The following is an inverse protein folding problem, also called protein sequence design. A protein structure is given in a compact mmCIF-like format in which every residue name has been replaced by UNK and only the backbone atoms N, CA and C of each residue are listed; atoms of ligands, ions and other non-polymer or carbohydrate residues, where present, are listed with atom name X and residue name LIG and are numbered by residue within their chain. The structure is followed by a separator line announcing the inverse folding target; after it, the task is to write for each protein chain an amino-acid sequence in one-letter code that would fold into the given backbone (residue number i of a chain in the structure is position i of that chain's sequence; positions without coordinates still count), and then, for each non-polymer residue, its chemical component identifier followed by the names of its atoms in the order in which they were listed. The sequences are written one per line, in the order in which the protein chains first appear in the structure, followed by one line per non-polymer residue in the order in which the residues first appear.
data_IF_641619013935
#
_entry.id   IF_641619013935
#
_cell.length_a   1.000
_cell.length_b   1.000
_cell.length_c   1.000
_cell.angle_alpha   90.00
_cell.angle_beta   90.00
_cell.angle_gamma   90.00
#
_symmetry.space_group_name_H-M   'P 1'
#
loop_
_entity.id
_entity.type
_entity.pdbx_description
1 polymer ?
#
# COMPACT_ATOMS: atom_id res chain seq x y z
N UNK A 1 -46.39 -59.53 46.29
CA UNK A 1 -45.48 -60.05 45.29
C UNK A 1 -45.38 -59.80 44.39
N UNK A 2 -46.45 -59.91 43.41
CA UNK A 2 -46.83 -59.45 41.82
C UNK A 2 -46.52 -57.66 41.53
N UNK A 3 -46.38 -57.06 42.23
CA UNK A 3 -45.79 -55.59 42.08
C UNK A 3 -44.57 -55.51 42.17
N UNK A 4 -44.05 -56.07 43.07
CA UNK A 4 -42.40 -56.01 42.93
C UNK A 4 -42.00 -57.16 41.73
N UNK A 5 -42.21 -57.79 41.38
CA UNK A 5 -41.98 -58.45 40.25
C UNK A 5 -42.01 -57.82 38.75
N UNK A 6 -43.32 -56.85 38.70
CA UNK A 6 -43.44 -56.18 37.49
C UNK A 6 -42.36 -55.02 37.73
N UNK A 7 -42.13 -54.47 38.95
CA UNK A 7 -40.87 -53.19 38.82
C UNK A 7 -40.14 -53.55 38.91
N UNK A 8 -39.60 -54.97 39.47
CA UNK A 8 -38.27 -55.06 39.03
C UNK A 8 -37.97 -55.81 37.21
N UNK A 9 -38.96 -55.83 36.95
CA UNK A 9 -38.97 -56.14 35.28
C UNK A 9 -38.70 -54.91 34.64
N UNK A 10 -39.43 -54.02 34.87
CA UNK A 10 -39.62 -52.54 34.21
C UNK A 10 -37.87 -52.22 34.86
N UNK A 11 -37.55 -52.42 35.74
CA UNK A 11 -36.15 -51.62 36.11
C UNK A 11 -35.04 -52.84 34.75
N UNK A 12 -34.73 -53.52 34.72
CA UNK A 12 -34.56 -55.00 34.17
C UNK A 12 -34.23 -54.26 32.86
N UNK A 13 -35.68 -53.88 32.17
CA UNK A 13 -36.12 -53.26 30.84
C UNK A 13 -35.06 -52.17 30.59
N UNK A 14 -34.99 -51.30 31.34
CA UNK A 14 -34.52 -49.96 31.53
C UNK A 14 -33.59 -50.01 31.11
N UNK A 15 -32.71 -50.93 32.20
CA UNK A 15 -31.12 -51.11 32.15
C UNK A 15 -30.67 -51.54 30.76
N UNK A 16 -31.45 -52.30 30.41
CA UNK A 16 -30.95 -53.14 28.87
C UNK A 16 -31.06 -51.85 28.09
N UNK A 17 -31.87 -50.94 27.97
CA UNK A 17 -32.06 -49.97 26.88
C UNK A 17 -31.18 -49.24 27.24
N UNK A 18 -30.46 -48.45 28.59
CA UNK A 18 -29.47 -47.96 28.99
C UNK A 18 -28.25 -48.28 28.46
N UNK A 19 -27.71 -49.91 28.84
CA UNK A 19 -26.81 -50.45 28.06
C UNK A 19 -26.75 -50.45 27.48
N UNK A 20 -27.62 -50.63 25.98
CA UNK A 20 -27.49 -50.16 24.48
C UNK A 20 -27.20 -49.00 24.27
N UNK A 21 -27.64 -47.89 24.79
CA UNK A 21 -27.51 -46.69 24.53
C UNK A 21 -26.02 -45.93 24.93
N UNK A 22 -25.21 -46.69 25.76
CA UNK A 22 -24.16 -46.47 26.12
C UNK A 22 -22.97 -47.33 25.13
N UNK A 23 -23.36 -48.29 24.78
CA UNK A 23 -22.83 -48.91 23.75
C UNK A 23 -22.96 -47.98 22.60
N UNK A 24 -23.78 -47.49 21.86
CA UNK A 24 -24.11 -46.75 20.81
C UNK A 24 -23.35 -45.54 20.76
N UNK A 25 -23.38 -44.62 22.29
CA UNK A 25 -22.74 -43.30 22.40
C UNK A 25 -20.89 -44.17 22.37
N UNK A 26 -20.20 -44.97 22.79
CA UNK A 26 -19.43 -45.49 23.13
C UNK A 26 -18.36 -45.95 21.24
N UNK A 27 -19.15 -46.39 20.83
CA UNK A 27 -19.05 -46.31 19.09
C UNK A 27 -18.94 -45.08 18.38
N UNK A 28 -19.79 -44.13 18.83
CA UNK A 28 -19.59 -42.12 18.59
C UNK A 28 -18.35 -41.82 18.55
N UNK A 29 -18.23 -42.12 20.46
CA UNK A 29 -16.95 -41.13 20.57
C UNK A 29 -15.53 -41.93 20.31
N UNK A 30 -15.57 -42.98 20.03
CA UNK A 30 -14.55 -43.29 19.18
C UNK A 30 -13.99 -43.58 17.52
N UNK A 31 -15.32 -43.25 16.96
CA UNK A 31 -15.11 -42.56 15.62
C UNK A 31 -14.91 -41.18 15.77
N UNK A 32 -15.72 -40.28 16.66
CA UNK A 32 -14.88 -39.07 16.86
C UNK A 32 -13.41 -38.80 16.89
N UNK A 33 -12.87 -39.92 17.99
CA UNK A 33 -11.30 -40.29 18.57
C UNK A 33 -10.75 -40.17 17.53
N UNK A 34 -11.10 -41.19 16.14
CA UNK A 34 -10.14 -41.27 14.70
C UNK A 34 -10.19 -40.00 14.43
N UNK A 35 -11.24 -39.64 13.92
CA UNK A 35 -11.24 -38.48 13.10
C UNK A 35 -10.30 -37.31 13.93
N UNK A 36 -10.52 -37.10 14.99
CA UNK A 36 -9.28 -35.90 16.19
C UNK A 36 -8.54 -36.35 15.27
N UNK A 37 -7.94 -37.47 15.31
CA UNK A 37 -6.75 -37.74 15.11
C UNK A 37 -5.88 -37.76 14.08
N UNK A 38 -7.34 -37.67 13.03
CA UNK A 38 -6.87 -37.75 10.90
C UNK A 38 -7.05 -36.23 10.80
N UNK A 39 -7.36 -35.73 11.81
CA UNK A 39 -7.65 -34.30 11.50
C UNK A 39 -6.35 -33.91 11.98
N UNK A 40 -5.54 -33.79 13.22
CA UNK A 40 -4.78 -33.60 13.67
C UNK A 40 -3.32 -33.74 13.08
N UNK A 41 -3.65 -35.06 12.06
CA UNK A 41 -2.00 -35.27 11.05
C UNK A 41 -2.41 -34.62 9.82
N UNK A 42 -3.26 -34.11 9.33
CA UNK A 42 -3.43 -33.51 7.94
C UNK A 42 -3.14 -32.31 8.68
N UNK A 43 -3.23 -31.42 9.75
CA UNK A 43 -3.07 -30.29 10.17
C UNK A 43 -1.59 -29.96 10.64
N UNK A 44 -0.49 -31.18 10.84
CA UNK A 44 0.49 -31.20 10.92
C UNK A 44 1.38 -31.40 9.77
N UNK A 45 0.60 -32.22 8.96
CA UNK A 45 1.04 -32.48 7.27
C UNK A 45 1.16 -30.66 6.78
N UNK A 46 0.19 -30.15 6.56
CA UNK A 46 -0.29 -28.53 6.10
C UNK A 46 1.05 -28.04 6.68
N UNK A 47 0.52 -27.99 8.32
CA UNK A 47 2.09 -27.38 8.23
C UNK A 47 3.00 -27.70 8.17
N UNK A 48 3.91 -28.67 8.32
CA UNK A 48 5.12 -29.06 7.74
C UNK A 48 5.38 -28.71 6.45
N UNK A 49 4.27 -28.67 5.46
CA UNK A 49 4.55 -27.90 3.93
C UNK A 49 4.73 -26.76 3.67
N UNK A 50 3.42 -26.12 4.57
CA UNK A 50 3.83 -24.66 4.40
C UNK A 50 5.15 -24.20 5.05
N UNK A 51 6.04 -24.58 6.47
CA UNK A 51 7.03 -24.67 6.44
C UNK A 51 8.11 -24.81 5.47
N UNK A 52 7.89 -25.77 4.77
CA UNK A 52 9.20 -25.94 3.78
C UNK A 52 8.69 -24.70 2.74
N UNK A 53 7.50 -24.56 2.09
CA UNK A 53 8.02 -23.61 0.92
C UNK A 53 8.14 -22.43 1.57
N UNK A 54 7.74 -21.78 3.08
CA UNK A 54 8.27 -20.71 3.35
C UNK A 54 9.94 -20.60 3.61
N UNK A 55 10.76 -21.67 3.52
CA UNK A 55 11.73 -21.99 3.91
C UNK A 55 12.49 -21.74 2.32
N UNK A 56 11.98 -22.47 1.71
CA UNK A 56 12.34 -22.53 -0.07
C UNK A 56 12.11 -21.23 -0.53
N UNK A 57 10.88 -20.09 -0.14
CA UNK A 57 11.08 -18.99 -0.64
C UNK A 57 12.10 -18.05 -0.41
N UNK A 58 12.51 -17.96 1.05
CA UNK A 58 13.42 -17.10 2.01
C UNK A 58 14.86 -17.26 0.66
N UNK A 59 15.23 -18.84 0.56
CA UNK A 59 16.28 -19.23 0.38
C UNK A 59 16.56 -18.68 -0.98
N UNK A 60 15.34 -18.88 -2.05
CA UNK A 60 14.79 -17.95 -3.60
C UNK A 60 15.49 -16.57 -3.09
N UNK A 61 14.66 -16.04 -2.27
CA UNK A 61 14.98 -14.29 -2.39
C UNK A 61 16.42 -13.81 -1.81
N UNK A 62 16.94 -14.96 -0.79
CA UNK A 62 18.58 -14.56 -0.51
C UNK A 62 19.24 -15.00 -1.90
N UNK A 63 18.93 -15.95 -2.66
CA UNK A 63 19.46 -16.37 -4.21
C UNK A 63 19.41 -15.26 -5.07
N UNK A 64 18.24 -14.82 -5.25
CA UNK A 64 18.53 -13.82 -6.18
C UNK A 64 18.71 -12.25 -5.32
N UNK A 65 18.82 -12.14 -4.54
CA UNK A 65 19.63 -10.83 -3.58
C UNK A 65 20.84 -10.67 -3.92
N UNK A 66 21.58 -11.76 -4.08
CA UNK A 66 23.10 -12.05 -3.93
C UNK A 66 23.29 -12.24 -5.63
N UNK A 67 22.50 -12.58 -6.73
CA UNK A 67 22.98 -12.29 -8.30
C UNK A 67 22.77 -11.00 -8.52
N UNK A 68 21.69 -10.47 -8.10
CA UNK A 68 21.37 -8.88 -7.95
C UNK A 68 22.64 -7.94 -7.72
N UNK A 69 22.80 -8.82 -6.42
CA UNK A 69 23.95 -7.78 -6.06
C UNK A 69 25.64 -7.90 -6.51
N UNK A 70 25.73 -9.67 -7.70
CA UNK A 70 26.72 -9.37 -8.11
C UNK A 70 26.62 -8.77 -9.77
N UNK A 71 25.45 -8.73 -10.31
CA UNK A 71 25.24 -7.68 -11.24
C UNK A 71 25.64 -6.70 -11.11
N UNK A 72 24.88 -5.74 -10.24
CA UNK A 72 25.35 -3.84 -9.91
C UNK A 72 27.07 -4.23 -9.26
N UNK A 73 27.78 -5.07 -9.00
CA UNK A 73 29.16 -4.87 -9.23
C UNK A 73 30.08 -4.76 -10.29
N UNK A 74 29.14 -5.82 -10.86
CA UNK A 74 29.67 -6.25 -12.20
C UNK A 74 29.62 -5.00 -13.14
N UNK A 75 28.10 -3.76 -13.32
CA UNK A 75 28.00 -2.66 -13.91
C UNK A 75 28.88 -1.35 -13.42
N UNK A 76 29.06 -1.61 -11.78
CA UNK A 76 29.76 -0.84 -11.36
C UNK A 76 31.18 -0.58 -11.94
N UNK A 77 31.88 -1.83 -11.69
CA UNK A 77 33.22 -2.16 -12.71
C UNK A 77 33.39 -1.76 -14.17
N UNK A 78 32.27 -2.48 -14.77
CA UNK A 78 32.53 -1.43 -16.49
C UNK A 78 32.31 -0.28 -16.30
N UNK A 79 31.24 0.77 -15.47
CA UNK A 79 31.22 2.05 -15.67
C UNK A 79 32.47 2.53 -14.97
N UNK A 80 33.27 2.53 -14.03
CA UNK A 80 34.59 2.62 -13.77
C UNK A 80 35.64 2.57 -14.97
N UNK A 81 35.58 1.51 -15.78
CA UNK A 81 36.77 1.42 -16.58
C UNK A 81 36.40 2.48 -17.80
N UNK A 82 34.91 2.50 -17.93
CA UNK A 82 33.91 3.53 -19.29
C UNK A 82 35.19 4.82 -18.65
N UNK A 83 34.72 5.26 -17.51
CA UNK A 83 34.95 6.45 -16.31
C UNK A 83 36.70 6.50 -16.87
N UNK A 84 37.27 5.60 -16.59
CA UNK A 84 39.20 5.51 -16.59
C UNK A 84 39.47 5.67 -18.11
N UNK A 85 38.71 5.26 -19.00
CA UNK A 85 38.76 5.94 -20.69
C UNK A 85 38.61 7.23 -20.97
N UNK A 86 37.47 7.51 -20.43
CA UNK A 86 36.95 8.82 -21.30
C UNK A 86 38.35 10.06 -20.63
N UNK A 87 38.63 9.71 -18.89
CA UNK A 87 39.74 10.27 -18.42
C UNK A 87 41.13 10.52 -19.00
N UNK A 88 40.87 9.37 -19.81
CA UNK A 88 42.58 9.30 -20.50
C UNK A 88 42.63 9.59 -21.68
N UNK A 89 40.90 9.88 -22.38
CA UNK A 89 40.85 10.44 -23.89
C UNK A 89 40.94 11.89 -23.90
N UNK A 90 40.35 12.28 -22.44
CA UNK A 90 40.47 13.73 -22.52
C UNK A 90 41.27 14.54 -22.04
N UNK A 91 42.77 13.61 -22.05
CA UNK A 91 43.92 14.88 -22.09
C UNK A 91 44.34 15.32 -23.39
N UNK A 92 43.93 14.82 -24.14
CA UNK A 92 44.17 15.85 -26.12
C UNK A 92 43.58 16.84 -26.35
N UNK A 93 42.25 17.13 -25.86
CA UNK A 93 41.95 18.30 -26.10
C UNK A 93 41.34 19.32 -25.00
N UNK A 94 41.76 20.76 -25.58
CA UNK A 94 41.17 21.78 -24.16
C UNK A 94 42.19 21.63 -22.88
N UNK A 95 43.39 22.31 -23.70
CA UNK A 95 44.24 23.43 -22.75
C UNK A 95 43.52 24.56 -23.42
N UNK A 96 42.96 25.08 -23.35
CA UNK A 96 42.19 26.90 -23.32
C UNK A 96 40.83 26.48 -22.87
N UNK A 97 40.23 27.20 -22.23
CA UNK A 97 39.45 27.86 -21.32
C UNK A 97 39.35 28.42 -19.91
N UNK A 98 40.00 29.01 -19.31
CA UNK A 98 39.53 29.70 -18.31
C UNK A 98 37.91 30.33 -18.52
N UNK A 99 37.14 29.81 -17.23
CA UNK A 99 36.44 30.35 -16.64
C UNK A 99 34.66 30.67 -17.87
N UNK A 100 34.41 29.61 -17.59
CA UNK A 100 32.29 29.83 -17.49
C UNK A 100 32.08 29.10 -16.56
N UNK A 101 30.85 29.39 -16.23
CA UNK A 101 29.72 28.26 -15.11
C UNK A 101 28.86 27.29 -15.97
N UNK A 102 29.41 26.09 -16.08
CA UNK A 102 28.81 24.55 -16.43
C UNK A 102 27.27 24.93 -16.25
N UNK A 103 26.35 24.98 -17.39
CA UNK A 103 24.73 24.59 -17.30
C UNK A 103 24.61 23.15 -16.64
N UNK A 104 24.02 22.51 -15.57
CA UNK A 104 23.53 21.52 -15.11
C UNK A 104 22.47 20.56 -16.26
N UNK A 105 23.75 19.59 -16.54
CA UNK A 105 22.48 18.62 -17.56
C UNK A 105 20.92 18.72 -17.73
N UNK A 106 20.19 18.32 -18.58
CA UNK A 106 18.94 18.64 -18.31
C UNK A 106 18.62 17.35 -18.28
N UNK A 107 18.80 16.71 -17.22
CA UNK A 107 17.75 14.92 -17.07
C UNK A 107 16.88 14.91 -17.77
N UNK A 108 16.32 14.08 -18.54
CA UNK A 108 15.24 13.56 -19.06
C UNK A 108 13.84 13.80 -18.45
N UNK A 109 13.06 14.30 -18.91
CA UNK A 109 11.74 14.49 -18.34
C UNK A 109 10.83 13.47 -17.48
N UNK A 110 11.46 12.58 -17.49
CA UNK A 110 10.43 10.93 -17.28
C UNK A 110 10.36 10.46 -16.52
N UNK A 111 10.98 10.65 -15.23
CA UNK A 111 10.89 10.39 -13.96
C UNK A 111 10.90 11.36 -12.79
N UNK A 112 10.51 12.69 -12.76
CA UNK A 112 10.67 13.53 -12.04
C UNK A 112 9.89 13.31 -11.09
N UNK A 113 10.01 13.48 -9.69
CA UNK A 113 8.97 13.46 -8.56
C UNK A 113 8.51 15.54 -8.29
N UNK A 114 6.92 14.69 -8.60
CA UNK A 114 6.28 16.57 -8.50
C UNK A 114 4.83 16.83 -8.08
N UNK A 115 5.31 17.82 -7.21
CA UNK A 115 3.96 17.96 -6.62
C UNK A 115 3.20 19.48 -7.43
N UNK A 116 2.09 19.34 -7.95
CA UNK A 116 1.17 20.50 -9.07
C UNK A 116 0.22 21.15 -7.81
N UNK A 117 0.29 22.71 -8.25
CA UNK A 117 -0.45 23.17 -7.52
C UNK A 117 -1.54 24.13 -7.73
N UNK A 118 -2.71 23.92 -8.48
CA UNK A 118 -3.40 24.81 -9.29
C UNK A 118 -4.37 25.80 -8.50
N UNK A 119 -4.13 26.64 -8.92
CA UNK A 119 -4.49 28.41 -8.59
C UNK A 119 -5.61 28.83 -9.61
N UNK A 120 -5.91 28.08 -10.55
CA UNK A 120 -7.24 28.42 -11.61
C UNK A 120 -8.43 29.03 -10.52
N UNK A 121 -8.77 28.90 -9.66
CA UNK A 121 -10.31 29.18 -8.69
C UNK A 121 -9.39 30.28 -7.64
N UNK A 122 -8.01 30.87 -7.33
CA UNK A 122 -8.11 31.66 -6.37
C UNK A 122 -8.44 33.01 -7.08
N UNK A 123 -9.39 33.73 -6.19
CA UNK A 123 -9.71 34.82 -6.11
C UNK A 123 -9.10 35.88 -6.62
N UNK A 124 -9.22 36.95 -7.52
CA UNK A 124 -8.11 38.11 -7.49
C UNK A 124 -7.66 38.57 -6.69
N UNK A 125 -8.57 38.69 -5.37
CA UNK A 125 -7.49 39.50 -4.34
C UNK A 125 -6.62 38.80 -3.97
N UNK A 126 -6.35 37.39 -3.68
CA UNK A 126 -5.46 36.30 -3.30
C UNK A 126 -4.25 36.01 -4.49
N UNK A 127 -4.21 36.85 -5.58
CA UNK A 127 -3.66 36.29 -6.54
C UNK A 127 -2.15 36.72 -6.80
N UNK A 128 -1.77 37.91 -5.54
CA UNK A 128 -0.38 37.86 -5.19
C UNK A 128 0.07 36.76 -4.43
N UNK A 129 -0.67 35.97 -3.66
CA UNK A 129 -0.53 35.00 -2.64
C UNK A 129 -0.36 33.78 -3.67
N UNK A 130 -1.36 33.76 -4.55
CA UNK A 130 -0.71 32.67 -5.80
C UNK A 130 0.47 32.39 -6.33
N UNK A 131 1.30 33.81 -6.66
CA UNK A 131 1.81 33.82 -7.30
C UNK A 131 2.94 32.67 -6.99
N UNK A 132 4.14 32.36 -7.94
CA UNK A 132 5.03 31.47 -7.96
C UNK A 132 6.00 31.70 -6.81
N UNK A 133 6.41 32.95 -6.93
CA UNK A 133 7.51 33.44 -5.98
C UNK A 133 6.62 32.98 -4.03
N UNK A 134 5.55 33.82 -4.16
CA UNK A 134 4.88 33.48 -2.75
C UNK A 134 4.33 32.27 -2.49
N UNK A 135 4.17 30.88 -3.25
CA UNK A 135 4.18 29.78 -3.08
C UNK A 135 5.43 29.22 -2.57
N UNK A 136 6.77 29.46 -3.05
CA UNK A 136 7.87 28.57 -2.76
C UNK A 136 8.23 29.41 -1.51
N UNK A 137 7.90 30.42 -1.65
CA UNK A 137 8.22 30.84 0.26
C UNK A 137 7.16 30.33 1.13
N UNK A 138 6.10 30.58 0.91
CA UNK A 138 4.86 30.06 1.94
C UNK A 138 5.80 28.41 2.47
N UNK A 139 6.09 27.55 1.23
CA UNK A 139 6.28 25.88 1.42
C UNK A 139 7.43 25.79 2.11
N UNK A 140 8.61 26.56 1.71
CA UNK A 140 9.67 26.90 2.11
C UNK A 140 10.04 27.14 3.84
N UNK A 141 8.82 27.78 3.94
CA UNK A 141 8.65 28.40 5.34
C UNK A 141 8.46 27.16 6.27
N UNK A 142 7.13 26.83 6.06
CA UNK A 142 6.46 25.69 6.17
C UNK A 142 7.16 24.71 6.62
N UNK A 143 8.23 23.98 5.45
CA UNK A 143 9.02 22.81 5.54
C UNK A 143 9.89 23.06 6.44
N UNK A 144 10.59 24.58 6.94
CA UNK A 144 11.33 24.57 7.99
C UNK A 144 11.00 24.86 9.19
N UNK A 145 9.47 25.09 9.28
CA UNK A 145 8.85 24.68 10.57
C UNK A 145 8.57 23.37 11.01
N UNK A 146 8.04 22.24 10.10
CA UNK A 146 8.29 20.78 9.98
C UNK A 146 9.71 20.17 10.52
N UNK A 147 10.83 20.43 9.86
CA UNK A 147 11.55 19.92 9.89
C UNK A 147 12.72 19.91 10.53
N UNK A 148 12.85 21.48 11.48
CA UNK A 148 14.04 21.88 12.25
C UNK A 148 15.47 22.32 11.06
N UNK A 149 15.25 21.95 9.89
CA UNK A 149 16.49 22.17 9.00
C UNK A 149 16.56 23.49 8.50
N UNK A 150 17.29 24.60 8.22
CA UNK A 150 17.82 25.73 7.99
C UNK A 150 17.66 25.52 6.39
N UNK A 151 18.35 24.44 5.74
CA UNK A 151 19.07 24.71 4.33
C UNK A 151 18.05 23.82 3.04
N UNK A 152 17.14 23.25 3.35
CA UNK A 152 16.22 22.81 2.81
C UNK A 152 15.20 23.70 1.63
N UNK A 153 15.76 23.59 0.51
CA UNK A 153 15.70 23.92 -0.94
C UNK A 153 14.72 22.76 -1.91
N UNK A 154 13.44 23.56 -2.05
CA UNK A 154 13.29 22.76 -3.62
C UNK A 154 13.66 22.67 -4.61
N UNK A 155 13.52 21.71 -5.35
CA UNK A 155 14.59 21.52 -6.02
C UNK A 155 14.50 22.29 -7.28
N UNK A 156 13.27 22.68 -8.11
CA UNK A 156 12.16 23.58 -8.50
C UNK A 156 11.24 23.96 -8.58
N UNK A 157 10.57 24.83 -8.99
CA UNK A 157 9.51 25.92 -8.49
C UNK A 157 8.71 26.31 -10.31
N UNK A 158 7.97 25.76 -11.17
CA UNK A 158 8.06 25.93 -12.29
C UNK A 158 6.63 26.51 -12.82
N UNK A 159 6.08 27.02 -13.27
CA UNK A 159 4.81 27.40 -13.86
C UNK A 159 4.38 26.28 -15.63
N UNK A 160 3.53 25.64 -15.70
CA UNK A 160 3.43 24.97 -16.59
C UNK A 160 3.21 25.48 -17.83
N UNK A 161 4.10 25.12 -19.03
CA UNK A 161 3.72 25.73 -20.06
C UNK A 161 2.49 25.69 -20.74
N UNK A 162 2.08 24.83 -20.94
CA UNK A 162 0.09 24.59 -21.18
C UNK A 162 -1.10 25.01 -20.03
N UNK A 163 -0.65 25.38 -18.76
CA UNK A 163 -1.63 25.71 -18.16
C UNK A 163 -0.92 26.90 -17.07
N UNK A 164 -1.20 28.28 -16.98
CA UNK A 164 -0.53 28.96 -16.40
C UNK A 164 -0.73 29.47 -15.49
N UNK A 165 -1.49 29.13 -14.81
CA UNK A 165 -2.32 28.46 -13.23
C UNK A 165 -2.11 27.08 -12.68
N UNK A 166 -1.12 26.69 -13.17
CA UNK A 166 -0.43 25.62 -12.87
C UNK A 166 0.84 25.71 -12.33
N UNK A 167 1.33 25.33 -11.21
CA UNK A 167 2.70 25.47 -10.25
C UNK A 167 3.26 24.30 -9.78
N UNK A 168 4.09 23.91 -10.77
CA UNK A 168 4.85 22.21 -9.98
C UNK A 168 5.97 22.91 -9.53
N UNK A 169 6.43 22.05 -8.55
CA UNK A 169 7.20 21.67 -8.01
C UNK A 169 8.08 20.17 -8.15
N UNK A 170 9.52 20.65 -8.19
CA UNK A 170 9.73 19.22 -8.77
C UNK A 170 10.25 19.01 -7.05
N UNK A 171 10.46 17.76 -6.64
CA UNK A 171 11.17 16.64 -6.05
C UNK A 171 12.34 15.92 -6.14
N UNK A 172 13.64 15.88 -5.41
CA UNK A 172 14.72 14.89 -5.56
C UNK A 172 14.11 13.83 -4.87
N UNK A 173 13.49 13.48 -3.65
CA UNK A 173 13.03 11.95 -3.57
C UNK A 173 11.42 12.05 -3.05
N UNK A 174 11.46 10.86 -2.42
CA UNK A 174 10.02 10.49 -2.61
C UNK A 174 9.47 11.03 -0.80
N UNK A 175 10.41 11.44 -0.66
CA UNK A 175 10.21 11.78 1.02
C UNK A 175 10.14 13.41 1.33
N UNK A 176 11.02 14.11 0.08
CA UNK A 176 10.62 15.43 -0.10
C UNK A 176 9.37 15.93 -0.68
N UNK A 177 8.89 14.43 -1.72
CA UNK A 177 7.80 14.77 -2.31
C UNK A 177 6.51 14.78 -0.95
N UNK A 178 6.59 13.74 -0.03
CA UNK A 178 5.69 13.89 0.43
C UNK A 178 5.51 15.12 1.35
N UNK A 179 6.49 15.38 2.06
CA UNK A 179 6.78 16.64 2.87
C UNK A 179 6.16 18.00 2.16
N UNK A 180 6.62 18.10 0.66
CA UNK A 180 6.28 19.27 -0.06
C UNK A 180 4.56 19.04 -0.44
N UNK A 181 4.26 17.59 -0.51
CA UNK A 181 2.40 17.46 -0.64
C UNK A 181 1.68 18.32 0.78
N UNK A 182 2.62 18.50 1.84
CA UNK A 182 1.65 18.76 3.29
C UNK A 182 2.26 20.00 3.22
N UNK A 183 2.84 20.62 3.06
CA UNK A 183 3.46 21.89 3.22
C UNK A 183 2.62 22.99 2.33
N UNK A 184 2.59 22.15 1.08
CA UNK A 184 2.02 22.94 0.20
C UNK A 184 0.53 22.76 0.59
N UNK A 185 -0.33 21.90 1.11
CA UNK A 185 -1.32 21.49 1.54
C UNK A 185 -2.22 22.63 2.64
N UNK A 186 -1.14 22.77 3.62
CA UNK A 186 -1.00 23.69 4.91
C UNK A 186 -1.24 25.37 4.41
N UNK A 187 -0.17 25.59 3.41
CA UNK A 187 0.06 26.83 2.86
C UNK A 187 -0.57 27.01 1.90
N UNK A 188 -2.13 26.28 1.53
CA UNK A 188 -2.80 26.18 -0.15
C UNK A 188 -3.23 27.86 0.58
N UNK A 189 -3.47 28.41 -0.32
CA UNK A 189 -4.06 29.84 -0.73
C UNK A 189 -5.44 30.03 -1.03
N UNK A 190 -6.29 30.17 -0.22
CA UNK A 190 -7.94 29.84 -0.28
C UNK A 190 -8.29 30.32 -1.94
N UNK A 191 -8.79 28.92 -2.59
CA UNK A 191 -9.13 28.45 -4.10
C UNK A 191 -7.98 28.46 -4.60
N UNK A 192 -6.64 27.76 -4.34
CA UNK A 192 -5.77 26.95 -4.96
C UNK A 192 -5.96 26.06 -4.52
N UNK A 193 -5.57 24.76 -4.97
CA UNK A 193 -5.84 22.68 -4.96
C UNK A 193 -4.86 22.90 -5.00
N UNK A 194 -4.07 21.52 -3.98
CA UNK A 194 -2.48 21.05 -4.21
C UNK A 194 -3.31 19.87 -4.89
N UNK A 195 -2.92 19.69 -6.55
CA UNK A 195 -3.34 17.86 -6.96
C UNK A 195 -2.59 17.09 -6.27
N UNK A 196 -3.55 16.21 -5.92
CA UNK A 196 -3.01 15.03 -5.40
C UNK A 196 -2.76 14.33 -6.56
N UNK A 197 -2.26 12.88 -6.03
CA UNK A 197 -1.77 11.94 -6.66
C UNK A 197 -3.35 11.59 -7.58
N UNK A 198 -2.77 11.51 -9.43
CA UNK A 198 -3.94 11.11 -10.21
C UNK A 198 -4.80 10.23 -9.35
N UNK A 199 -5.42 10.28 -8.57
CA UNK A 199 -6.55 8.91 -8.43
C UNK A 199 -7.14 8.96 -9.66
N UNK A 200 -7.34 7.98 -10.20
CA UNK A 200 -7.94 7.35 -11.12
C UNK A 200 -9.10 6.34 -11.04
N UNK A 201 -10.61 6.92 -10.73
CA UNK A 201 -11.76 5.97 -10.49
C UNK A 201 -11.83 4.52 -10.31
N UNK A 202 -11.75 3.62 -10.21
CA UNK A 202 -11.68 2.15 -10.64
C UNK A 202 -13.15 1.18 -10.30
N UNK A 203 -13.67 1.27 -11.23
CA UNK A 203 -15.09 0.11 -11.10
C UNK A 203 -14.73 -1.16 -10.85
N UNK A 204 -15.26 -1.41 -9.61
CA UNK A 204 -14.93 -2.63 -8.78
C UNK A 204 -16.56 -3.72 -8.97
N UNK A 205 -16.44 -4.27 -9.57
CA UNK A 205 -18.09 -5.49 -9.30
C UNK A 205 -17.68 -6.64 -8.59
N UNK A 206 -19.11 -7.19 -8.32
CA UNK A 206 -18.84 -8.10 -6.91
C UNK A 206 -18.27 -7.98 -6.07
N UNK A 207 -18.31 -7.13 -5.15
CA UNK A 207 -17.31 -6.95 -3.84
C UNK A 207 -18.53 -6.99 -3.26
N UNK A 208 -17.98 -7.77 -1.69
CA UNK A 208 -18.92 -8.34 -0.68
C UNK A 208 -19.06 -6.87 0.26
N UNK A 209 -20.37 -6.57 0.35
CA UNK A 209 -20.60 -5.79 1.03
C UNK A 209 -20.31 -5.88 2.56
N UNK A 210 -20.22 -6.84 3.27
CA UNK A 210 -20.04 -7.04 4.57
C UNK A 210 -18.84 -6.88 5.41
N UNK A 211 -17.70 -7.21 4.19
CA UNK A 211 -16.47 -7.34 4.13
C UNK A 211 -15.79 -5.32 4.28
N UNK A 212 -16.63 -4.57 3.82
CA UNK A 212 -16.12 -3.61 2.96
C UNK A 212 -17.00 -2.48 3.84
N UNK A 213 -18.39 -2.53 3.90
CA UNK A 213 -19.37 -1.69 4.75
C UNK A 213 -19.74 -2.23 5.91
N UNK A 214 -20.30 -1.08 7.18
CA UNK A 214 -21.33 -2.03 8.20
C UNK A 214 -22.35 -2.30 7.92
N UNK A 215 -23.53 -2.54 9.13
CA UNK A 215 -24.55 -2.64 8.99
C UNK A 215 -25.34 -1.06 8.78
N UNK A 216 -24.83 -0.26 8.89
CA UNK A 216 -25.19 1.53 8.39
C UNK A 216 -24.72 1.55 7.09
N UNK A 217 -23.86 0.37 6.36
CA UNK A 217 -23.47 1.07 5.25
C UNK A 217 -22.07 1.60 4.94
N UNK A 218 -21.57 2.38 5.95
CA UNK A 218 -20.55 3.46 6.17
C UNK A 218 -19.07 2.04 5.83
N UNK A 219 -17.90 2.91 5.69
CA UNK A 219 -16.99 1.79 5.29
C UNK A 219 -16.27 1.64 6.49
N UNK A 220 -16.27 0.04 6.52
CA UNK A 220 -15.34 -0.28 7.76
C UNK A 220 -14.22 0.62 7.91
N UNK A 221 -13.70 0.83 9.46
CA UNK A 221 -12.33 1.28 9.96
C UNK A 221 -11.43 -0.02 9.37
N UNK A 222 -10.22 0.38 8.83
CA UNK A 222 -9.19 -0.64 8.34
C UNK A 222 -9.38 -1.48 6.77
N UNK A 223 -10.69 -1.12 6.01
CA UNK A 223 -11.17 -1.86 4.57
C UNK A 223 -10.38 -0.88 3.87
N UNK A 224 -10.55 0.60 3.62
CA UNK A 224 -9.18 0.80 2.70
C UNK A 224 -8.10 0.45 2.83
N UNK A 225 -7.38 0.33 4.06
CA UNK A 225 -5.81 0.20 4.22
C UNK A 225 -5.75 -1.90 4.04
N UNK A 226 -6.80 -2.17 4.30
CA UNK A 226 -7.03 -3.52 4.21
C UNK A 226 -6.63 -3.98 2.47
N UNK A 227 -7.41 -3.54 1.54
CA UNK A 227 -7.69 -3.41 0.36
C UNK A 227 -6.34 -3.05 -0.49
N UNK A 228 -5.83 -1.77 0.12
CA UNK A 228 -4.40 -0.80 -0.23
C UNK A 228 -3.36 -2.18 -0.17
N UNK A 229 -3.32 -3.28 1.51
CA UNK A 229 -2.23 -3.60 1.18
C UNK A 229 -2.66 -4.64 0.52
N UNK A 230 -3.52 -5.22 -0.15
CA UNK A 230 -3.40 -6.45 -0.71
C UNK A 230 -3.38 -6.47 -2.07
N UNK A 231 -3.74 -5.38 -2.22
CA UNK A 231 -3.40 -4.90 -3.97
C UNK A 231 -2.09 -4.19 -4.34
N UNK A 232 -1.30 -3.66 -3.23
CA UNK A 232 -0.48 -3.07 -3.06
C UNK A 232 -0.32 -2.02 -4.41
N UNK A 233 -1.70 -1.33 -3.69
CA UNK A 233 -2.00 0.16 -4.41
C UNK A 233 -2.46 1.21 -3.31
N UNK A 234 -2.56 2.37 -3.62
CA UNK A 234 -2.67 3.09 -2.71
C UNK A 234 -4.16 3.50 -2.94
N UNK A 235 -5.51 3.11 -2.02
CA UNK A 235 -6.54 3.35 -2.53
C UNK A 235 -7.12 4.85 -1.70
N UNK A 236 -7.20 6.08 -2.50
CA UNK A 236 -8.38 7.08 -1.78
C UNK A 236 -9.15 7.10 -0.77
N UNK A 237 -10.42 7.05 -1.89
CA UNK A 237 -11.62 6.62 -1.15
C UNK A 237 -12.32 5.81 -2.29
N UNK A 238 -13.09 5.01 -1.49
CA UNK A 238 -14.80 3.57 -1.56
C UNK A 238 -15.59 4.37 -1.28
N UNK A 239 -16.35 4.37 -2.58
CA UNK A 239 -18.02 4.55 -2.57
C UNK A 239 -18.83 3.62 -3.04
N UNK A 240 -19.82 3.63 -2.33
CA UNK A 240 -20.60 1.96 -2.69
C UNK A 240 -21.58 2.52 -3.95
N UNK A 241 -21.77 2.18 -4.92
CA UNK A 241 -22.86 2.40 -6.29
C UNK A 241 -24.22 2.12 -6.36
N UNK A 242 -24.49 1.16 -5.44
CA UNK A 242 -25.64 0.45 -4.82
C UNK A 242 -26.32 1.69 -3.89
N UNK A 243 -27.55 1.11 -4.03
CA UNK A 243 -28.47 1.50 -2.83
C UNK A 243 -28.44 0.72 -1.45
N UNK A 244 -28.21 1.68 -0.67
CA UNK A 244 -28.03 1.34 0.97
C UNK A 244 -29.05 -0.09 1.74
N UNK A 245 -30.23 0.04 1.03
CA UNK A 245 -31.82 -1.12 1.35
C UNK A 245 -31.93 -2.25 0.71
N UNK A 246 -30.72 -2.19 0.21
CA UNK A 246 -31.29 -3.51 -0.99
C UNK A 246 -30.40 -4.99 -1.43
N UNK A 247 -30.29 -5.36 0.36
CA UNK A 247 -30.13 -6.43 1.13
C UNK A 247 -28.94 -7.49 0.91
N UNK A 248 -28.63 -7.39 -0.63
CA UNK A 248 -27.91 -8.01 -1.98
C UNK A 248 -26.15 -8.36 -1.13
N UNK A 249 -25.79 -9.42 -0.79
CA UNK A 249 -24.49 -9.43 -0.16
C UNK A 249 -23.03 -9.23 -1.41
N UNK A 250 -23.26 -8.83 -2.17
CA UNK A 250 -22.30 -8.55 -3.54
C UNK A 250 -22.70 -8.03 -4.55
N UNK A 251 -22.13 -6.61 -4.58
CA UNK A 251 -22.16 -5.52 -5.70
C UNK A 251 -21.51 -4.25 -5.71
N UNK A 252 -21.66 -3.87 -6.83
CA UNK A 252 -20.18 -2.46 -7.41
C UNK A 252 -20.41 -1.70 -6.73
N UNK A 253 -18.96 -1.32 -6.62
CA UNK A 253 -18.44 -0.11 -5.91
C UNK A 253 -17.29 0.48 -6.91
N UNK A 254 -16.96 1.85 -6.02
CA UNK A 254 -15.93 2.44 -6.84
C UNK A 254 -14.64 2.74 -6.18
N UNK A 255 -13.48 2.75 -6.42
CA UNK A 255 -12.15 2.98 -6.17
C UNK A 255 -11.60 4.15 -6.05
#
# INVERSE_FOLDING_TARGET
MVDLKHRVSEQNDYDQELSATVYKQSTIIQGQEDLIRGLEVQVQESKEEFRRKSDEHDAELKRGHQDLQREVAALKEQLAQLTQKLNASGRRLCRAALEQPVPRKQQTASDSLYCTIDTSRVRSRNKNKAQIGSIRQAIKTEMRAMNGQETLRCAAVVRESRNADRVKIVCRDEAELQMVKEAAQKTAVEGSRVMRDQLYPVRVDNANRTAILDAEGDVLPGAIEALSAENRVTIGKISWLSKRESGKAYRSMVV
#
